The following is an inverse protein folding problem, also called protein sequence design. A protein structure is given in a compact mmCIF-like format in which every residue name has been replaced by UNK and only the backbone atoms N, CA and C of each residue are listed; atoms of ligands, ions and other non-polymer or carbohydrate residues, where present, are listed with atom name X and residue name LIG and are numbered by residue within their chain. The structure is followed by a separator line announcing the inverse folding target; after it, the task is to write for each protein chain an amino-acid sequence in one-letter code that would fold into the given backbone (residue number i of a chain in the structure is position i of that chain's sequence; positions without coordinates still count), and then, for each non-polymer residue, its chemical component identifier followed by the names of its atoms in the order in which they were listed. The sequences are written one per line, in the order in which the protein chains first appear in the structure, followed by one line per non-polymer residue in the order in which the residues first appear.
data_IF_484191798431
#
_entry.id   IF_484191798431
#
_cell.length_a   1.000
_cell.length_b   1.000
_cell.length_c   1.000
_cell.angle_alpha   90.00
_cell.angle_beta   90.00
_cell.angle_gamma   90.00
#
_symmetry.space_group_name_H-M   'P 1'
#
loop_
_entity.id
_entity.type
_entity.pdbx_description
1 polymer ?
#
# COMPACT_ATOMS: atom_id res chain seq x y z
N UNK A 1 -20.70 1.33 45.49
CA UNK A 1 -19.39 2.06 45.45
C UNK A 1 -19.26 1.43 43.91
N UNK A 2 -19.98 2.08 43.09
CA UNK A 2 -20.41 1.00 41.45
C UNK A 2 -19.36 1.95 40.69
N UNK A 3 -18.03 1.92 40.58
CA UNK A 3 -17.35 2.09 39.28
C UNK A 3 -17.82 1.64 37.40
N UNK A 4 -18.28 2.85 37.74
CA UNK A 4 -18.76 2.99 36.38
C UNK A 4 -17.70 2.47 34.74
N UNK A 5 -17.61 1.31 35.07
CA UNK A 5 -16.29 0.94 34.01
C UNK A 5 -16.97 1.58 32.31
N UNK A 6 -16.16 2.76 32.45
CA UNK A 6 -16.42 3.11 30.78
C UNK A 6 -15.45 2.21 29.85
N UNK A 7 -16.62 2.07 29.09
CA UNK A 7 -16.26 1.02 27.98
C UNK A 7 -14.73 1.31 27.52
N UNK A 8 -14.22 -0.32 27.34
CA UNK A 8 -12.65 0.12 27.16
C UNK A 8 -12.45 0.85 25.80
N UNK A 9 -13.44 0.76 24.80
CA UNK A 9 -13.73 1.36 24.03
C UNK A 9 -13.46 2.51 23.78
N UNK A 10 -14.02 3.96 24.92
CA UNK A 10 -13.64 5.06 25.14
C UNK A 10 -12.41 5.15 25.71
N UNK A 11 -11.61 4.44 26.00
CA UNK A 11 -10.38 4.73 26.70
C UNK A 11 -9.09 4.55 25.76
N UNK A 12 -9.33 3.75 24.63
CA UNK A 12 -8.57 3.28 23.79
C UNK A 12 -8.87 3.48 22.36
N UNK A 13 -9.93 4.77 22.20
CA UNK A 13 -9.95 5.32 20.98
C UNK A 13 -8.71 6.11 20.20
N UNK A 14 -7.87 6.24 20.62
CA UNK A 14 -6.19 6.88 20.13
C UNK A 14 -5.22 5.84 19.69
N UNK A 15 -5.43 4.63 20.28
CA UNK A 15 -4.82 3.62 19.81
C UNK A 15 -5.73 3.49 18.33
N UNK A 16 -6.64 2.96 19.05
CA UNK A 16 -7.76 3.13 17.59
C UNK A 16 -7.35 3.84 16.18
N UNK A 17 -7.54 4.96 16.36
CA UNK A 17 -7.29 5.88 15.55
C UNK A 17 -5.83 6.17 14.98
N UNK A 18 -5.07 5.77 15.62
CA UNK A 18 -3.73 5.23 15.11
C UNK A 18 -3.53 4.38 14.23
N UNK A 19 -4.08 3.11 14.10
CA UNK A 19 -4.01 1.75 13.47
C UNK A 19 -5.20 2.07 12.13
N UNK A 20 -6.31 2.92 12.38
CA UNK A 20 -7.36 2.53 11.37
C UNK A 20 -7.40 4.22 10.40
N UNK A 21 -6.22 4.67 10.41
CA UNK A 21 -6.18 5.56 9.42
C UNK A 21 -5.10 5.15 8.70
N UNK A 22 -3.95 4.23 8.57
CA UNK A 22 -3.09 3.34 7.91
C UNK A 22 -3.89 2.00 7.10
N UNK A 23 -4.58 1.60 7.64
CA UNK A 23 -5.44 1.19 7.19
C UNK A 23 -6.56 1.24 6.52
N UNK A 24 -6.76 2.52 6.92
CA UNK A 24 -8.53 2.99 5.20
C UNK A 24 -7.25 3.86 4.17
N UNK A 25 -5.73 4.24 4.61
CA UNK A 25 -4.84 3.96 3.48
C UNK A 25 -5.17 3.00 2.31
N UNK A 26 -4.58 1.65 3.26
CA UNK A 26 -4.53 0.29 2.50
C UNK A 26 -5.13 0.24 1.64
N UNK A 27 -7.08 0.11 3.02
CA UNK A 27 -7.85 -0.19 2.03
C UNK A 27 -8.47 0.77 0.51
N UNK A 28 -8.07 1.98 1.00
CA UNK A 28 -8.69 2.56 -0.37
C UNK A 28 -7.69 2.73 -1.48
N UNK A 29 -6.35 2.62 -0.94
CA UNK A 29 -5.55 1.98 -2.09
C UNK A 29 -5.55 0.45 -3.16
N UNK A 30 -6.59 -0.45 -2.26
CA UNK A 30 -6.70 -1.59 -2.70
C UNK A 30 -8.10 -1.57 -3.61
N UNK A 31 -8.54 -0.02 -3.70
CA UNK A 31 -9.74 -0.14 -4.91
C UNK A 31 -9.30 0.44 -5.38
N UNK A 32 -10.18 0.87 -6.91
CA UNK A 32 -9.72 1.59 -8.16
C UNK A 32 -9.75 3.54 -7.60
N UNK A 33 -10.77 3.50 -6.64
CA UNK A 33 -10.47 4.92 -5.81
C UNK A 33 -9.12 5.05 -5.58
N UNK A 34 -7.83 4.34 -5.34
CA UNK A 34 -6.68 4.87 -5.06
C UNK A 34 -5.94 5.12 -6.18
N UNK A 35 -6.32 5.46 -7.51
CA UNK A 35 -5.72 5.73 -8.48
C UNK A 35 -6.28 7.08 -8.84
N UNK A 36 -7.34 7.50 -8.57
CA UNK A 36 -7.89 8.66 -8.66
C UNK A 36 -7.15 10.01 -8.39
N UNK A 37 -6.61 10.56 -9.43
CA UNK A 37 -5.48 11.95 -9.68
C UNK A 37 -6.43 12.82 -8.24
N UNK A 38 -7.56 12.81 -7.99
CA UNK A 38 -8.62 14.08 -7.50
C UNK A 38 -8.24 13.59 -5.90
N UNK A 39 -8.46 12.26 -5.65
CA UNK A 39 -8.10 11.33 -4.52
C UNK A 39 -6.69 11.89 -3.93
N UNK A 40 -5.71 11.65 -4.65
CA UNK A 40 -4.65 11.33 -4.44
C UNK A 40 -4.51 12.68 -4.04
N UNK A 41 -4.02 13.74 -4.52
CA UNK A 41 -3.90 15.08 -4.86
C UNK A 41 -4.72 15.87 -3.39
N UNK A 42 -6.03 15.38 -3.74
CA UNK A 42 -7.11 16.59 -2.20
C UNK A 42 -7.18 15.61 -1.15
N UNK A 43 -7.35 14.19 -1.65
CA UNK A 43 -7.70 13.11 -0.58
C UNK A 43 -7.22 12.69 0.79
N UNK A 44 -5.60 12.38 0.32
CA UNK A 44 -4.71 12.19 0.96
C UNK A 44 -3.81 13.25 1.91
N UNK A 45 -4.06 14.19 1.18
CA UNK A 45 -3.34 15.68 1.74
C UNK A 45 -4.67 15.78 3.35
N UNK A 46 -5.68 15.68 2.75
CA UNK A 46 -7.39 15.79 3.68
C UNK A 46 -7.01 14.95 4.75
N UNK A 47 -6.92 13.76 4.87
CA UNK A 47 -7.03 12.60 5.63
C UNK A 47 -5.51 12.72 6.43
N UNK A 48 -4.79 12.75 6.13
CA UNK A 48 -3.54 13.05 6.77
C UNK A 48 -3.51 14.27 7.58
N UNK A 49 -4.21 15.57 7.05
CA UNK A 49 -4.35 16.70 8.15
C UNK A 49 -5.31 16.39 8.97
N UNK A 50 -6.46 15.92 8.91
CA UNK A 50 -7.74 15.16 10.17
C UNK A 50 -6.74 14.59 11.23
N UNK A 51 -6.18 13.58 10.47
CA UNK A 51 -4.93 12.78 10.89
C UNK A 51 -4.17 13.35 12.15
N UNK A 52 -3.67 14.69 12.10
CA UNK A 52 -2.89 15.37 12.24
C UNK A 52 -3.31 16.35 13.40
N UNK A 53 -4.65 16.62 12.95
CA UNK A 53 -5.48 17.72 13.61
C UNK A 53 -5.53 16.59 15.25
N UNK A 54 -6.22 15.19 15.03
CA UNK A 54 -6.12 14.67 16.20
C UNK A 54 -5.29 14.07 17.08
N UNK A 55 -4.37 14.23 16.18
CA UNK A 55 -2.84 13.91 16.97
C UNK A 55 -2.58 15.47 18.09
N UNK A 56 -2.57 16.67 17.40
CA UNK A 56 -2.63 17.68 18.41
C UNK A 56 -3.58 17.92 19.42
N UNK A 57 -4.85 17.14 19.01
CA UNK A 57 -6.01 16.90 20.20
C UNK A 57 -5.32 16.15 21.26
N UNK A 58 -4.66 15.00 20.58
CA UNK A 58 -4.40 14.20 21.85
C UNK A 58 -3.60 14.44 22.74
N UNK A 59 -2.23 15.14 22.22
CA UNK A 59 -1.10 15.82 22.54
C UNK A 59 -1.60 16.62 23.75
N UNK A 60 -2.65 17.50 23.30
CA UNK A 60 -3.11 18.35 24.90
C UNK A 60 -3.94 17.97 25.78
N UNK A 61 -4.52 16.88 25.40
CA UNK A 61 -5.20 15.56 26.11
C UNK A 61 -3.94 14.69 27.24
N UNK A 62 -2.96 14.29 26.22
CA UNK A 62 -1.66 13.94 27.33
C UNK A 62 -1.49 14.56 28.31
N UNK A 63 -1.18 16.05 28.11
CA UNK A 63 -0.34 16.66 28.76
C UNK A 63 -1.36 17.05 30.05
N UNK A 64 -2.53 17.26 29.55
CA UNK A 64 -3.61 17.43 30.94
C UNK A 64 -3.51 16.11 31.81
N UNK A 65 -3.27 14.54 31.03
CA UNK A 65 -3.36 14.06 31.95
C UNK A 65 -2.26 13.47 32.78
N UNK A 66 -1.28 14.20 32.68
CA UNK A 66 0.22 13.94 33.13
C UNK A 66 0.00 15.31 34.27
N UNK A 67 -0.84 16.34 34.35
CA UNK A 67 -0.86 17.42 35.29
C UNK A 67 -2.04 16.79 36.25
N UNK A 68 -2.92 15.96 35.58
CA UNK A 68 -3.95 15.54 36.49
C UNK A 68 -3.50 14.25 37.45
N UNK A 69 -1.96 13.89 37.24
CA UNK A 69 -1.55 12.51 37.76
C UNK A 69 -2.28 10.97 37.39
N UNK A 70 -2.95 11.52 36.32
CA UNK A 70 -3.73 10.08 35.49
C UNK A 70 -2.91 9.70 34.54
N UNK A 71 -2.04 8.74 35.22
CA UNK A 71 -0.22 8.07 34.50
C UNK A 71 -1.24 6.82 33.10
N UNK A 72 -2.03 6.10 33.29
CA UNK A 72 -2.87 5.36 32.36
C UNK A 72 -2.94 5.85 31.11
N UNK A 73 -4.19 6.81 31.44
CA UNK A 73 -4.51 7.55 30.70
C UNK A 73 -3.69 8.82 29.23
N UNK A 74 -2.35 9.39 30.15
CA UNK A 74 -1.44 10.17 29.77
C UNK A 74 -0.93 8.93 28.37
N UNK A 75 -0.98 7.56 28.89
CA UNK A 75 0.03 6.41 28.20
C UNK A 75 -0.86 6.38 26.96
N UNK A 76 -2.04 6.29 27.18
CA UNK A 76 -2.77 6.04 26.25
C UNK A 76 -2.84 6.98 24.73
N UNK A 77 -3.18 7.76 25.29
CA UNK A 77 -3.15 9.25 24.71
C UNK A 77 -2.18 9.62 23.80
N UNK A 78 -0.86 9.55 24.54
CA UNK A 78 0.48 9.88 23.92
C UNK A 78 0.72 8.63 22.94
N UNK A 79 0.45 7.72 22.63
CA UNK A 79 0.19 6.77 21.31
C UNK A 79 0.13 7.73 19.93
N UNK A 80 -1.01 7.88 19.79
CA UNK A 80 -1.64 8.97 18.61
C UNK A 80 -0.45 9.89 18.20
N UNK A 81 -0.29 10.73 18.97
CA UNK A 81 1.33 11.72 18.54
C UNK A 81 2.55 11.08 18.40
N UNK A 82 2.92 10.06 19.27
CA UNK A 82 4.05 9.40 19.01
C UNK A 82 4.00 8.58 17.33
N UNK A 83 2.66 7.79 16.92
CA UNK A 83 2.69 7.56 16.30
C UNK A 83 2.66 8.33 14.82
N UNK A 84 1.99 9.55 14.88
CA UNK A 84 1.98 10.42 13.87
C UNK A 84 3.69 10.89 14.07
N UNK A 85 4.12 11.32 14.73
CA UNK A 85 5.58 11.80 14.92
C UNK A 85 6.69 10.74 14.01
N UNK A 86 6.49 9.36 14.64
CA UNK A 86 6.96 8.53 13.44
C UNK A 86 6.76 8.20 12.16
N UNK A 87 5.77 8.50 11.60
CA UNK A 87 4.62 8.39 10.46
C UNK A 87 5.57 9.80 9.69
N UNK A 88 5.52 11.03 10.55
CA UNK A 88 5.87 12.16 9.67
C UNK A 88 7.40 12.04 9.36
N UNK A 89 8.28 11.78 10.40
CA UNK A 89 9.71 11.44 10.38
C UNK A 89 10.25 10.65 9.30
N UNK A 90 9.08 9.45 9.10
CA UNK A 90 9.75 8.64 7.91
C UNK A 90 8.17 8.68 6.97
N UNK A 91 7.86 9.71 6.47
CA UNK A 91 6.70 10.32 5.76
C UNK A 91 6.95 9.43 4.51
N UNK A 92 7.73 9.06 3.53
CA UNK A 92 8.14 8.57 2.41
C UNK A 92 7.76 6.90 3.03
N UNK A 93 8.62 6.17 4.02
CA UNK A 93 8.31 5.16 4.26
C UNK A 93 6.91 4.44 4.63
N UNK A 94 6.81 5.82 5.27
CA UNK A 94 4.70 5.18 5.70
C UNK A 94 4.33 5.34 4.49
N UNK A 95 3.98 6.10 3.41
CA UNK A 95 3.67 5.93 2.36
C UNK A 95 3.55 4.95 1.09
N UNK A 96 4.82 4.58 1.14
CA UNK A 96 5.42 3.35 0.53
C UNK A 96 4.60 1.89 1.11
N UNK A 97 4.69 2.09 2.56
CA UNK A 97 3.98 0.78 3.35
C UNK A 97 2.23 0.74 2.93
N UNK A 98 1.86 1.89 3.13
CA UNK A 98 0.63 1.90 2.69
C UNK A 98 0.16 1.32 1.18
N UNK A 99 0.61 2.03 0.28
CA UNK A 99 0.56 2.15 -0.75
C UNK A 99 0.76 0.33 -1.21
N UNK A 100 2.04 -0.36 -0.87
CA UNK A 100 2.46 -1.52 -0.76
C UNK A 100 1.24 -2.74 -0.55
N UNK A 101 0.91 -2.25 0.48
CA UNK A 101 -0.28 -2.83 1.60
C UNK A 101 -1.70 -2.96 0.27
N UNK A 102 -1.41 -1.88 0.08
CA UNK A 102 -3.16 -1.89 -1.10
C UNK A 102 -3.17 -2.72 -2.11
N UNK A 103 -1.48 -2.64 -2.67
CA UNK A 103 -1.21 -3.31 -4.27
C UNK A 103 -1.37 -5.08 -3.84
N UNK A 104 -1.13 -5.04 -2.49
CA UNK A 104 -1.01 -6.67 -2.22
C UNK A 104 -2.41 -6.92 -2.14
N UNK A 105 -2.75 -5.81 -1.62
CA UNK A 105 -5.19 -6.17 -1.12
C UNK A 105 -5.83 -6.38 -2.65
N UNK A 106 -5.41 -5.25 -3.47
CA UNK A 106 -5.78 -5.74 -4.60
C UNK A 106 -5.44 -6.62 -5.66
N UNK A 107 -4.18 -7.24 -5.26
CA UNK A 107 -4.00 -8.34 -6.07
C UNK A 107 -4.67 -9.52 -5.20
N UNK A 108 -4.41 -9.85 -4.16
CA UNK A 108 -5.41 -10.43 -3.60
C UNK A 108 -7.02 -10.87 -4.22
N UNK A 109 -7.42 -9.65 -4.27
CA UNK A 109 -8.86 -9.60 -4.39
C UNK A 109 -8.75 -9.94 -5.92
N UNK A 110 -7.88 -9.55 -6.60
CA UNK A 110 -8.19 -9.98 -8.71
C UNK A 110 -7.52 -10.97 -8.49
N UNK A 111 -6.52 -11.92 -7.58
CA UNK A 111 -6.03 -13.00 -7.88
C UNK A 111 -6.91 -14.15 -8.91
N UNK A 112 -7.92 -14.44 -8.92
CA UNK A 112 -8.76 -15.78 -9.62
C UNK A 112 -8.44 -15.04 -10.71
N UNK A 113 -9.10 -13.48 -11.51
CA UNK A 113 -9.23 -13.00 -12.77
C UNK A 113 -7.98 -13.27 -13.20
N UNK A 114 -7.16 -12.82 -12.35
CA UNK A 114 -5.34 -12.96 -13.42
C UNK A 114 -4.91 -14.73 -13.22
N UNK A 115 -5.30 -15.78 -12.78
CA UNK A 115 -4.41 -17.00 -12.85
C UNK A 115 -5.68 -17.78 -13.95
N UNK A 116 -6.73 -16.63 -13.76
CA UNK A 116 -7.60 -17.88 -15.08
C UNK A 116 -7.37 -16.67 -16.72
N UNK A 117 -7.11 -15.74 -16.59
CA UNK A 117 -5.99 -15.13 -17.89
C UNK A 117 -4.56 -15.72 -17.92
N UNK A 118 -4.01 -16.25 -16.91
CA UNK A 118 -2.59 -16.89 -17.26
C UNK A 118 -3.07 -18.17 -17.84
N UNK A 119 -4.28 -19.07 -17.02
CA UNK A 119 -4.62 -20.07 -17.80
C UNK A 119 -4.88 -20.35 -19.42
N UNK A 120 -5.68 -19.02 -19.97
CA UNK A 120 -6.11 -18.99 -21.39
C UNK A 120 -4.96 -18.35 -22.43
N UNK A 121 -3.88 -18.66 -21.80
CA UNK A 121 -2.76 -18.29 -22.62
C UNK A 121 -2.41 -19.91 -23.09
N UNK A 122 -1.98 -20.32 -24.46
CA UNK A 122 -1.44 -21.43 -25.00
C UNK A 122 -0.49 -21.60 -24.42
N UNK A 123 0.18 -22.95 -23.98
CA UNK A 123 1.20 -23.71 -24.13
C UNK A 123 2.47 -23.62 -25.20
N UNK A 124 2.71 -22.58 -25.54
CA UNK A 124 3.65 -22.69 -26.70
C UNK A 124 4.94 -23.34 -26.45
N UNK A 125 5.17 -23.63 -25.24
CA UNK A 125 6.65 -23.99 -25.19
C UNK A 125 7.91 -23.00 -25.14
N UNK A 126 7.16 -21.91 -23.89
CA UNK A 126 7.58 -20.52 -24.46
C UNK A 126 6.96 -20.03 -22.93
N UNK A 127 8.12 -19.55 -22.02
CA UNK A 127 7.81 -18.86 -20.56
C UNK A 127 6.64 -18.06 -20.57
N UNK A 128 5.86 -17.51 -19.89
CA UNK A 128 4.47 -16.57 -20.00
C UNK A 128 4.59 -15.53 -19.67
N UNK A 129 4.56 -14.52 -20.44
CA UNK A 129 4.32 -13.33 -19.33
C UNK A 129 2.87 -12.24 -19.72
N UNK A 130 2.94 -12.00 -19.11
CA UNK A 130 1.48 -11.05 -18.87
C UNK A 130 1.84 -9.51 -17.88
N UNK A 131 1.06 -8.59 -18.46
CA UNK A 131 1.32 -7.17 -17.43
C UNK A 131 -0.46 -7.06 -17.66
N UNK A 132 -0.68 -6.47 -16.42
CA UNK A 132 -2.27 -5.89 -15.57
C UNK A 132 -1.64 -5.19 -15.29
N UNK A 133 -2.12 -4.06 -16.31
CA UNK A 133 -1.40 -2.50 -15.60
C UNK A 133 -3.33 -2.16 -14.96
N UNK A 134 -2.87 -1.63 -13.92
CA UNK A 134 -3.84 -0.70 -12.83
C UNK A 134 -4.69 0.43 -13.39
N UNK A 135 -3.51 0.73 -13.58
CA UNK A 135 -3.66 2.81 -13.86
C UNK A 135 -2.58 3.25 -13.09
N UNK A 136 -3.22 4.48 -13.17
CA UNK A 136 -2.09 5.31 -12.29
C UNK A 136 -2.38 7.20 -12.87
N UNK A 137 -1.26 7.43 -12.19
CA UNK A 137 -1.09 9.04 -13.30
C UNK A 137 -0.91 8.23 -14.42
N UNK A 138 -0.37 9.57 -15.55
CA UNK A 138 -0.29 9.66 -17.06
C UNK A 138 1.06 9.55 -17.27
N UNK A 139 1.81 9.59 -15.98
CA UNK A 139 3.17 9.43 -15.83
C UNK A 139 3.63 8.53 -14.94
N UNK A 140 2.98 7.51 -14.43
CA UNK A 140 3.61 7.01 -13.16
C UNK A 140 1.95 5.73 -12.74
N UNK A 141 1.91 5.09 -14.06
CA UNK A 141 0.77 3.80 -13.74
C UNK A 141 1.48 2.59 -13.14
N UNK A 142 1.04 2.11 -12.29
CA UNK A 142 1.52 0.81 -11.38
C UNK A 142 0.60 -0.29 -11.77
N UNK A 143 1.12 -1.38 -11.80
CA UNK A 143 0.70 -2.76 -12.18
C UNK A 143 1.37 -4.25 -11.46
N UNK A 144 0.79 -4.93 -12.40
CA UNK A 144 0.85 -6.99 -11.61
C UNK A 144 1.83 -7.33 -12.92
N UNK A 145 3.25 -7.86 -13.27
CA UNK A 145 3.89 -8.44 -13.83
C UNK A 145 3.90 -9.92 -13.66
N UNK A 146 3.31 -10.33 -14.40
CA UNK A 146 3.67 -12.19 -14.61
C UNK A 146 4.63 -12.69 -14.97
N UNK A 147 5.53 -13.08 -14.60
CA UNK A 147 6.71 -13.26 -15.64
C UNK A 147 7.29 -15.41 -15.11
N UNK A 148 6.98 -15.84 -16.32
CA UNK A 148 7.92 -17.18 -15.44
C UNK A 148 8.84 -17.61 -16.10
N UNK A 149 10.13 -16.68 -16.49
CA UNK A 149 11.50 -16.01 -16.83
C UNK A 149 12.42 -16.03 -15.96
N UNK A 150 11.75 -15.01 -14.85
CA UNK A 150 12.22 -13.90 -14.24
C UNK A 150 13.31 -13.01 -14.84
N UNK A 151 12.94 -12.29 -16.02
CA UNK A 151 13.25 -11.66 -16.85
C UNK A 151 13.16 -10.20 -16.79
N UNK A 152 12.01 -9.88 -16.65
CA UNK A 152 11.60 -8.41 -15.66
C UNK A 152 12.53 -7.88 -14.90
N UNK A 153 13.21 -8.19 -13.92
CA UNK A 153 14.04 -8.62 -13.17
C UNK A 153 15.62 -7.87 -13.28
N UNK A 154 16.09 -8.27 -14.87
CA UNK A 154 16.98 -8.41 -15.15
C UNK A 154 17.44 -7.33 -16.15
N UNK A 155 18.18 -6.62 -15.94
CA UNK A 155 18.93 -5.27 -16.69
C UNK A 155 18.94 -5.31 -17.92
N UNK A 156 18.24 -4.37 -18.83
CA UNK A 156 17.68 -4.42 -20.12
C UNK A 156 19.00 -4.82 -21.07
N UNK A 157 20.51 -5.06 -21.18
CA UNK A 157 21.17 -5.80 -21.98
C UNK A 157 21.23 -7.54 -21.49
N UNK A 158 20.68 -7.65 -20.21
CA UNK A 158 20.73 -9.27 -19.70
C UNK A 158 19.48 -9.66 -20.41
N UNK A 159 18.37 -8.85 -21.17
CA UNK A 159 16.86 -9.42 -21.52
C UNK A 159 17.31 -10.45 -23.13
N UNK A 160 16.68 -11.68 -22.73
CA UNK A 160 16.91 -12.31 -24.10
C UNK A 160 16.17 -11.58 -25.14
N UNK A 161 16.62 -11.68 -26.33
CA UNK A 161 15.65 -11.27 -27.66
C UNK A 161 14.21 -12.29 -27.40
N UNK A 162 13.71 -12.98 -27.22
CA UNK A 162 12.71 -13.55 -27.39
C UNK A 162 11.84 -12.81 -26.04
N UNK A 163 12.22 -12.83 -25.04
CA UNK A 163 11.52 -12.01 -23.95
C UNK A 163 11.29 -10.50 -24.37
N UNK A 164 12.45 -9.68 -24.87
CA UNK A 164 12.11 -8.78 -25.21
C UNK A 164 10.54 -8.81 -26.24
N UNK A 165 10.64 -9.77 -27.45
CA UNK A 165 9.71 -9.97 -28.48
C UNK A 165 8.27 -10.33 -27.81
N UNK A 166 8.24 -10.65 -26.52
CA UNK A 166 6.83 -11.13 -25.43
C UNK A 166 6.46 -9.76 -25.14
N UNK A 167 7.50 -8.85 -24.18
CA UNK A 167 7.60 -7.66 -23.64
C UNK A 167 7.10 -6.83 -25.21
N UNK A 168 7.17 -6.52 -25.95
CA UNK A 168 6.98 -5.97 -27.23
C UNK A 168 5.39 -5.72 -27.08
N UNK A 169 5.23 -4.45 -26.87
CA UNK A 169 3.33 -3.77 -27.26
C UNK A 169 2.75 -4.20 -25.87
N UNK A 170 3.71 -4.20 -24.94
CA UNK A 170 3.28 -4.21 -23.44
C UNK A 170 3.75 -2.52 -22.74
N UNK A 171 3.38 -2.10 -21.48
CA UNK A 171 3.45 -1.49 -20.95
C UNK A 171 5.22 -1.28 -20.48
N UNK A 172 5.85 -2.86 -20.63
CA UNK A 172 7.30 -2.94 -20.20
C UNK A 172 7.96 -1.99 -21.26
N UNK A 173 7.69 -1.90 -22.69
CA UNK A 173 8.54 -1.03 -23.16
C UNK A 173 8.66 0.53 -22.97
N UNK A 174 7.72 1.27 -22.31
CA UNK A 174 7.85 2.52 -21.98
C UNK A 174 8.80 3.08 -20.52
N UNK A 175 9.66 1.59 -20.37
CA UNK A 175 10.61 1.96 -19.32
C UNK A 175 10.04 1.64 -18.23
N UNK A 176 10.31 1.08 -17.39
CA UNK A 176 9.36 0.34 -16.20
C UNK A 176 10.43 0.00 -14.35
N UNK A 177 10.04 0.44 -13.53
CA UNK A 177 10.46 -0.84 -12.36
C UNK A 177 10.02 -1.34 -12.19
N UNK A 178 10.60 -2.61 -11.62
CA UNK A 178 9.79 -3.74 -11.08
C UNK A 178 10.44 -4.36 -9.72
N UNK A 179 10.05 -4.41 -8.91
CA UNK A 179 10.05 -5.41 -7.39
C UNK A 179 9.27 -6.63 -7.47
N UNK A 180 9.95 -7.65 -7.00
CA UNK A 180 9.77 -9.03 -6.45
C UNK A 180 8.07 -8.31 -5.46
N UNK A 181 7.01 -9.45 -5.68
CA UNK A 181 5.86 -9.20 -5.31
C UNK A 181 5.82 -9.12 -3.66
N UNK A 182 5.94 -8.43 -2.68
CA UNK A 182 6.06 -8.45 -0.84
C UNK A 182 5.39 -10.11 -0.54
N UNK A 183 6.51 -10.46 0.12
CA UNK A 183 5.83 -11.79 0.72
C UNK A 183 6.82 -13.26 0.14
N UNK A 184 7.13 -14.46 1.16
CA UNK A 184 7.41 -15.40 0.24
C UNK A 184 6.80 -16.08 0.54
N UNK A 185 5.51 -16.33 -0.33
CA UNK A 185 4.58 -16.75 -1.15
C UNK A 185 4.53 -18.01 -2.17
N UNK A 186 4.67 -18.96 -1.96
CA UNK A 186 4.89 -19.92 -3.61
C UNK A 186 3.59 -19.43 -4.75
N UNK A 187 2.88 -18.90 -4.30
CA UNK A 187 1.77 -18.10 -5.23
C UNK A 187 2.13 -16.77 -6.13
N UNK A 188 3.19 -16.13 -5.03
CA UNK A 188 3.85 -15.16 -5.69
C UNK A 188 4.75 -14.95 -6.25
N UNK A 189 5.41 -16.37 -6.39
CA UNK A 189 6.45 -16.66 -7.52
C UNK A 189 6.34 -16.26 -8.80
N UNK A 190 7.18 -15.51 -9.62
CA UNK A 190 7.25 -15.14 -10.70
C UNK A 190 6.25 -13.91 -10.94
N UNK A 191 5.42 -13.07 -10.27
CA UNK A 191 4.87 -12.11 -9.81
C UNK A 191 5.64 -11.03 -9.26
N UNK A 192 5.51 -9.77 -10.07
CA UNK A 192 6.22 -8.68 -9.76
C UNK A 192 5.39 -7.45 -9.58
N UNK A 193 5.62 -6.54 -8.58
CA UNK A 193 4.80 -4.81 -8.72
C UNK A 193 5.36 -4.30 -10.10
N UNK A 194 5.34 -3.41 -10.52
CA UNK A 194 5.46 -2.78 -11.36
C UNK A 194 5.39 -1.21 -11.76
N UNK A 195 5.98 -0.31 -11.18
CA UNK A 195 5.75 0.93 -12.20
C UNK A 195 5.67 1.02 -13.77
N UNK A 196 5.54 1.22 -14.14
CA UNK A 196 5.43 1.95 -15.86
C UNK A 196 5.27 3.58 -15.81
N UNK A 197 5.72 3.95 -17.00
CA UNK A 197 6.34 5.34 -16.93
C UNK A 197 5.92 5.96 -17.99
N UNK A 198 4.26 5.11 -18.37
CA UNK A 198 3.52 5.63 -19.27
C UNK A 198 2.06 5.97 -18.61
#
# INVERSE_FOLDING_TARGET
MDAAQGSPVKTLWPVWVSIALPLLLVALNSTPIGLDFTFVILGIPALLGVWACLGIWTLVLTVRHLLSREWSRAVVSAVLPLVILGAGLRFWQFIHLCNDGGDVGYFLAERSSYLDKIRTMPPNGEPRLLVFNRGGMLWASRGYVYDESDEVMREEPLRSTKWRARADNTELTCGYYAQPFPGHFSFTQHWYLASFNC
#
